data_IF_249552910400
#
_entry.id   IF_249552910400
#
_cell.length_a   1.000
_cell.length_b   1.000
_cell.length_c   1.000
_cell.angle_alpha   90.00
_cell.angle_beta   90.00
_cell.angle_gamma   90.00
#
_symmetry.space_group_name_H-M   'P 1'
#
loop_
_entity.id
_entity.type
_entity.pdbx_description
1 polymer ?
#
# COMPACT_ATOMS: atom_id res chain seq x y z
N UNK A 1 6.52 -94.24 -1.46
CA UNK A 1 5.28 -94.84 -1.40
C UNK A 1 3.96 -94.54 -1.70
N UNK A 2 2.88 -94.59 -2.70
CA UNK A 2 1.53 -94.63 -2.51
C UNK A 2 1.08 -93.26 -2.98
N UNK A 3 0.89 -93.03 -3.59
CA UNK A 3 -0.06 -93.05 -5.39
C UNK A 3 -1.07 -92.71 -4.83
N UNK A 4 -2.09 -92.11 -6.21
CA UNK A 4 -3.16 -92.44 -6.41
C UNK A 4 -4.36 -91.19 -5.49
N UNK A 5 -5.30 -90.45 -6.26
CA UNK A 5 -5.90 -90.58 -7.73
C UNK A 5 -6.57 -89.58 -8.04
N UNK A 6 -7.14 -89.81 -8.94
CA UNK A 6 -7.96 -88.81 -10.19
C UNK A 6 -8.99 -89.02 -9.77
N UNK A 7 -9.83 -87.85 -9.58
CA UNK A 7 -11.85 -87.81 -10.28
C UNK A 7 -12.04 -86.80 -11.23
N UNK A 8 -12.43 -87.26 -12.11
CA UNK A 8 -12.80 -86.18 -12.96
C UNK A 8 -14.66 -85.91 -12.79
N UNK A 9 -14.86 -85.07 -12.60
CA UNK A 9 -16.44 -84.94 -12.62
C UNK A 9 -17.17 -83.31 -13.28
N UNK A 10 -17.66 -83.78 -14.45
CA UNK A 10 -18.91 -82.89 -15.63
C UNK A 10 -18.67 -81.41 -15.29
N UNK A 11 -18.69 -80.91 -16.61
CA UNK A 11 -18.94 -79.96 -16.97
C UNK A 11 -20.69 -79.40 -16.94
N UNK A 12 -21.08 -78.80 -15.97
CA UNK A 12 -22.70 -78.00 -17.07
C UNK A 12 -22.37 -76.45 -16.85
N UNK A 13 -22.86 -75.92 -17.95
CA UNK A 13 -23.05 -75.06 -18.90
C UNK A 13 -23.67 -74.14 -17.21
N UNK A 14 -23.91 -73.09 -17.13
CA UNK A 14 -24.48 -72.09 -16.63
C UNK A 14 -24.66 -70.82 -17.52
N UNK A 15 -25.38 -70.15 -18.65
CA UNK A 15 -25.21 -69.17 -19.05
C UNK A 15 -25.96 -67.80 -17.95
N UNK A 16 -25.06 -66.94 -17.45
CA UNK A 16 -25.61 -65.94 -16.94
C UNK A 16 -25.37 -64.86 -17.72
N UNK A 17 -26.31 -63.96 -18.19
CA UNK A 17 -26.11 -62.77 -19.18
C UNK A 17 -25.80 -61.38 -18.15
N UNK A 18 -24.61 -61.31 -18.62
CA UNK A 18 -24.02 -59.94 -18.29
C UNK A 18 -24.84 -58.47 -18.73
N UNK A 19 -25.36 -58.37 -17.65
CA UNK A 19 -26.52 -57.17 -17.20
C UNK A 19 -24.89 -55.66 -17.86
N UNK A 20 -24.88 -55.37 -18.85
CA UNK A 20 -23.73 -54.27 -18.45
C UNK A 20 -24.66 -52.78 -17.91
N UNK A 21 -24.36 -52.57 -16.59
CA UNK A 21 -24.63 -51.77 -16.38
C UNK A 21 -23.77 -50.34 -16.82
N UNK A 22 -24.18 -49.66 -17.70
CA UNK A 22 -23.43 -48.34 -18.13
C UNK A 22 -23.62 -47.73 -16.79
N UNK A 23 -22.46 -47.10 -16.27
CA UNK A 23 -22.54 -46.05 -14.91
C UNK A 23 -21.81 -45.12 -15.77
N UNK A 24 -22.87 -43.92 -15.33
CA UNK A 24 -21.99 -42.43 -16.20
C UNK A 24 -20.87 -42.18 -15.04
N UNK A 25 -20.06 -42.02 -16.46
CA UNK A 25 -18.51 -41.24 -16.18
C UNK A 25 -18.67 -39.62 -15.77
N UNK A 26 -19.11 -39.64 -14.44
CA UNK A 26 -18.66 -37.58 -13.90
C UNK A 26 -17.44 -37.90 -14.22
N UNK A 27 -17.05 -37.20 -15.52
CA UNK A 27 -16.00 -35.85 -15.58
C UNK A 27 -15.77 -35.04 -14.62
N UNK A 28 -14.70 -35.03 -13.37
CA UNK A 28 -14.45 -33.88 -12.87
C UNK A 28 -14.52 -32.92 -14.08
N UNK A 29 -15.74 -31.58 -13.21
CA UNK A 29 -15.99 -30.55 -14.07
C UNK A 29 -14.36 -29.98 -13.24
N UNK A 30 -13.62 -29.65 -14.18
CA UNK A 30 -12.16 -28.47 -14.69
C UNK A 30 -12.48 -27.62 -13.81
N UNK A 31 -12.07 -27.32 -12.49
CA UNK A 31 -12.04 -26.25 -11.54
C UNK A 31 -11.18 -24.99 -12.47
N UNK A 32 -12.16 -24.14 -13.37
CA UNK A 32 -11.76 -23.13 -14.04
C UNK A 32 -10.80 -22.07 -12.65
N UNK A 33 -9.42 -22.19 -13.29
CA UNK A 33 -8.65 -21.36 -12.90
C UNK A 33 -9.14 -20.28 -12.77
N UNK A 34 -9.65 -18.93 -11.99
CA UNK A 34 -10.06 -18.29 -11.77
C UNK A 34 -8.62 -17.30 -12.35
N UNK A 35 -8.77 -16.48 -13.59
CA UNK A 35 -7.99 -15.87 -14.06
C UNK A 35 -7.59 -14.55 -13.48
N UNK A 36 -6.60 -14.23 -12.93
CA UNK A 36 -6.15 -13.23 -11.66
C UNK A 36 -6.64 -12.10 -13.08
N UNK A 37 -6.75 -10.93 -12.54
CA UNK A 37 -6.76 -9.60 -14.04
C UNK A 37 -5.72 -9.39 -13.91
N UNK A 38 -4.85 -9.36 -15.29
CA UNK A 38 -3.75 -9.58 -15.45
C UNK A 38 -3.43 -7.82 -15.70
N UNK A 39 -2.63 -7.19 -13.96
CA UNK A 39 -2.16 -6.07 -14.38
C UNK A 39 -0.72 -6.40 -15.02
N UNK A 40 -0.48 -5.57 -16.17
CA UNK A 40 0.46 -4.74 -16.96
C UNK A 40 2.01 -5.12 -16.36
N UNK A 41 2.97 -5.84 -16.59
CA UNK A 41 3.95 -6.27 -15.65
C UNK A 41 4.71 -4.76 -15.94
N UNK A 42 4.79 -3.75 -14.75
CA UNK A 42 5.31 -3.07 -14.21
C UNK A 42 5.74 -3.84 -13.72
N UNK A 43 7.30 -3.49 -13.57
CA UNK A 43 8.83 -4.17 -12.84
C UNK A 43 8.35 -4.20 -11.44
N UNK A 44 7.27 -3.23 -10.73
CA UNK A 44 7.32 -2.98 -9.59
C UNK A 44 5.94 -3.91 -8.92
N UNK A 45 5.07 -4.32 -9.64
CA UNK A 45 4.02 -4.66 -9.05
C UNK A 45 4.65 -6.30 -8.14
N UNK A 46 3.70 -6.94 -7.21
CA UNK A 46 4.58 -7.98 -6.51
C UNK A 46 2.69 -8.09 -6.01
N UNK A 47 2.48 -9.60 -5.51
CA UNK A 47 1.10 -9.82 -4.87
C UNK A 47 1.28 -11.20 -3.96
N UNK A 48 0.73 -11.28 -3.15
CA UNK A 48 0.30 -12.58 -2.60
C UNK A 48 -0.99 -12.44 -1.29
N UNK A 49 -1.56 -13.66 -1.48
CA UNK A 49 -2.15 -14.14 -0.54
C UNK A 49 -2.26 -15.38 -0.04
N UNK A 50 -2.23 -15.28 1.38
CA UNK A 50 -1.86 -16.49 2.68
C UNK A 50 -2.89 -16.36 3.05
N UNK A 51 -3.47 -18.09 3.78
CA UNK A 51 -4.12 -18.52 4.96
C UNK A 51 -3.40 -17.99 6.07
N UNK A 52 -3.98 -17.11 7.08
CA UNK A 52 -3.24 -16.93 8.05
C UNK A 52 -2.98 -18.08 9.08
N UNK A 53 -4.03 -19.11 9.26
CA UNK A 53 -4.00 -20.12 10.00
C UNK A 53 -2.97 -21.18 9.98
N UNK A 54 -2.49 -21.51 8.72
CA UNK A 54 -1.84 -22.56 8.20
C UNK A 54 -0.46 -22.04 7.42
N UNK A 55 -0.49 -20.58 7.55
CA UNK A 55 0.74 -19.76 6.37
C UNK A 55 0.65 -20.31 4.93
N UNK A 56 -0.50 -20.96 4.52
CA UNK A 56 -0.53 -21.69 3.07
C UNK A 56 -0.30 -20.25 2.08
N UNK A 57 0.11 -20.27 1.26
CA UNK A 57 0.23 -18.92 0.15
C UNK A 57 -1.11 -19.88 -0.81
N UNK A 58 -2.11 -19.20 -0.35
CA UNK A 58 -2.94 -19.39 -1.97
C UNK A 58 -3.00 -18.95 -3.26
N UNK A 59 -2.49 -17.91 -3.50
CA UNK A 59 -2.02 -17.01 -4.62
C UNK A 59 -0.82 -16.22 -4.53
N UNK A 60 -0.03 -16.15 -5.51
CA UNK A 60 1.30 -15.17 -5.44
C UNK A 60 1.20 -14.77 -7.11
N UNK A 61 1.50 -14.10 -6.87
CA UNK A 61 2.26 -12.40 -8.18
C UNK A 61 3.74 -12.61 -8.12
N UNK A 62 4.86 -12.91 -8.58
CA UNK A 62 6.37 -12.08 -8.86
C UNK A 62 6.54 -11.75 -6.73
N UNK A 63 5.54 -12.49 -5.84
CA UNK A 63 5.97 -12.82 -4.49
C UNK A 63 7.27 -12.46 -4.18
N UNK A 64 8.30 -12.86 -4.25
CA UNK A 64 9.76 -13.09 -4.47
C UNK A 64 10.44 -11.50 -4.70
N UNK A 65 9.96 -11.20 -5.68
CA UNK A 65 10.23 -10.05 -6.42
C UNK A 65 10.28 -8.87 -5.37
N UNK A 66 12.24 -8.26 -5.30
CA UNK A 66 12.60 -7.03 -4.59
C UNK A 66 12.25 -5.88 -4.76
N UNK A 67 11.45 -5.25 -4.01
CA UNK A 67 10.57 -3.93 -4.44
C UNK A 67 10.73 -3.10 -2.69
N UNK A 68 10.56 -2.05 -2.77
CA UNK A 68 10.37 -1.08 -1.80
C UNK A 68 9.53 -0.84 -1.04
N UNK A 69 9.93 -1.36 0.41
CA UNK A 69 9.06 -0.91 1.31
C UNK A 69 7.71 0.00 1.53
N UNK A 70 8.22 1.36 1.02
CA UNK A 70 7.40 2.32 1.72
C UNK A 70 7.30 2.50 3.17
N UNK A 71 5.86 3.05 3.36
CA UNK A 71 5.63 2.98 4.91
C UNK A 71 5.25 1.29 5.26
N UNK A 72 4.83 0.92 4.49
CA UNK A 72 5.14 -0.86 5.43
C UNK A 72 6.36 -1.17 6.04
N UNK A 73 7.79 -0.63 6.32
CA UNK A 73 8.18 -0.29 7.15
C UNK A 73 8.17 -0.17 8.32
N UNK A 74 6.96 0.45 8.46
CA UNK A 74 6.28 0.71 10.07
C UNK A 74 5.89 -0.63 10.56
N UNK A 75 5.19 -1.01 9.76
CA UNK A 75 5.04 -2.44 10.31
C UNK A 75 6.15 -3.33 11.21
N UNK A 76 7.35 -3.23 10.45
CA UNK A 76 8.29 -3.71 11.71
C UNK A 76 8.80 -2.92 12.89
N UNK A 77 8.62 -1.50 12.43
CA UNK A 77 8.92 -0.63 13.75
C UNK A 77 7.91 -1.13 14.86
N UNK A 78 6.47 -1.35 14.08
CA UNK A 78 5.42 -1.41 15.67
C UNK A 78 5.71 -2.71 15.75
N UNK A 79 6.54 -3.57 15.32
CA UNK A 79 6.48 -4.97 15.65
C UNK A 79 7.87 -5.12 16.59
N UNK A 80 8.74 -4.60 16.65
CA UNK A 80 10.31 -4.21 17.41
C UNK A 80 9.35 -3.58 18.52
N UNK A 81 8.41 -2.40 18.59
CA UNK A 81 7.91 -1.84 19.57
C UNK A 81 6.80 -2.61 20.58
N UNK A 82 6.40 -3.32 19.99
CA UNK A 82 5.63 -4.46 20.66
C UNK A 82 6.53 -5.62 21.14
N UNK A 83 7.53 -6.23 20.49
CA UNK A 83 8.22 -6.97 21.07
C UNK A 83 9.00 -6.15 22.95
N UNK A 84 9.27 -5.10 22.52
CA UNK A 84 9.97 -4.19 23.77
C UNK A 84 8.70 -4.24 24.78
N UNK A 85 7.39 -3.70 24.34
CA UNK A 85 6.89 -3.19 25.74
C UNK A 85 6.01 -5.04 25.86
N UNK A 86 6.19 -5.90 25.22
CA UNK A 86 5.81 -7.52 25.64
C UNK A 86 6.97 -7.84 26.78
N UNK A 87 8.76 -7.67 26.50
CA UNK A 87 8.94 -7.58 27.15
C UNK A 87 9.38 -6.66 28.77
N UNK A 88 8.91 -6.13 29.06
CA UNK A 88 8.69 -4.55 29.60
C UNK A 88 9.21 -3.69 29.41
N UNK A 89 10.52 -3.28 28.36
CA UNK A 89 11.58 -2.36 28.35
C UNK A 89 10.84 -1.26 27.45
N UNK A 90 9.93 -1.23 27.02
CA UNK A 90 8.69 -0.11 26.98
C UNK A 90 7.61 -0.30 27.60
N UNK A 91 6.86 1.32 28.08
CA UNK A 91 5.53 1.18 28.62
C UNK A 91 4.64 2.01 27.91
N UNK A 92 3.23 1.68 27.42
CA UNK A 92 2.77 2.41 26.49
C UNK A 92 2.45 3.85 27.18
N UNK A 93 2.38 4.65 28.86
CA UNK A 93 2.51 6.05 28.90
C UNK A 93 3.63 6.35 29.23
N UNK A 94 4.89 5.50 29.08
CA UNK A 94 5.94 6.48 28.65
C UNK A 94 6.41 7.24 27.77
N UNK A 95 6.75 8.53 28.09
CA UNK A 95 6.99 9.47 27.38
C UNK A 95 8.53 9.12 26.49
N UNK A 96 8.39 9.57 25.20
CA UNK A 96 9.78 9.61 24.38
C UNK A 96 10.05 10.97 24.06
N UNK A 97 11.00 11.50 23.95
CA UNK A 97 11.83 12.58 23.39
C UNK A 97 11.88 13.03 22.20
N UNK A 98 11.17 13.63 21.63
CA UNK A 98 11.63 13.44 19.94
C UNK A 98 13.21 14.84 19.93
N UNK A 99 14.09 13.90 19.67
CA UNK A 99 15.11 14.35 18.73
C UNK A 99 14.86 15.59 17.74
N UNK A 100 16.20 16.38 17.30
CA UNK A 100 16.05 16.97 16.36
C UNK A 100 16.04 16.43 15.00
N UNK A 101 17.01 15.23 14.97
CA UNK A 101 16.39 14.35 14.07
C UNK A 101 15.18 13.50 13.90
N UNK A 102 14.43 13.28 14.71
CA UNK A 102 13.35 12.62 14.35
C UNK A 102 12.39 14.28 14.14
N UNK A 103 12.26 14.99 14.17
CA UNK A 103 11.65 16.28 14.50
C UNK A 103 11.62 17.16 12.55
N UNK A 104 13.07 16.57 12.33
CA UNK A 104 13.42 16.75 10.69
C UNK A 104 12.77 15.70 9.92
N UNK A 105 11.97 14.75 9.86
CA UNK A 105 12.05 13.82 9.25
C UNK A 105 10.85 14.74 8.41
N UNK A 106 11.08 13.86 7.03
CA UNK A 106 10.22 14.27 5.81
C UNK A 106 8.79 13.55 5.80
N UNK A 107 7.46 14.65 5.56
CA UNK A 107 6.02 14.21 5.67
C UNK A 107 5.84 12.56 5.17
N UNK A 108 4.82 11.90 5.48
CA UNK A 108 3.75 12.14 6.52
C UNK A 108 4.85 12.13 8.16
N UNK A 109 4.11 13.12 8.58
CA UNK A 109 4.19 13.92 9.87
C UNK A 109 3.33 14.20 11.53
N UNK A 110 3.84 14.35 12.18
CA UNK A 110 3.11 15.11 13.41
C UNK A 110 3.00 16.59 13.08
N UNK A 111 4.49 16.72 13.28
CA UNK A 111 5.21 17.98 13.04
C UNK A 111 5.76 18.32 14.46
N UNK A 112 6.13 17.27 15.03
CA UNK A 112 6.83 17.62 16.45
C UNK A 112 8.39 17.84 16.35
N UNK A 113 8.56 18.87 17.65
CA UNK A 113 9.74 19.79 17.94
C UNK A 113 10.31 19.38 18.58
N UNK A 114 11.53 19.53 18.25
CA UNK A 114 13.19 19.25 19.18
C UNK A 114 12.87 19.18 20.53
N UNK A 115 12.86 18.37 21.40
CA UNK A 115 12.60 19.00 22.89
C UNK A 115 11.28 18.12 23.28
N UNK A 116 10.37 18.25 22.59
CA UNK A 116 9.42 17.70 22.89
C UNK A 116 8.79 16.31 22.98
N UNK A 117 8.08 16.09 23.92
CA UNK A 117 7.59 14.42 24.27
C UNK A 117 6.43 14.04 23.53
N UNK A 118 5.92 12.90 23.37
CA UNK A 118 4.65 12.08 22.89
C UNK A 118 4.88 9.97 23.82
N UNK A 119 3.51 10.09 23.96
CA UNK A 119 4.12 8.76 24.48
C UNK A 119 4.02 7.68 23.47
N UNK A 120 4.38 6.85 23.98
CA UNK A 120 5.10 5.11 23.21
C UNK A 120 3.18 5.15 22.73
N UNK A 121 2.38 5.17 23.10
CA UNK A 121 0.70 5.07 22.79
C UNK A 121 0.49 5.98 21.91
N UNK A 122 0.97 7.36 21.90
CA UNK A 122 0.97 8.15 20.63
C UNK A 122 1.43 7.93 19.62
N UNK A 123 3.18 7.35 19.61
CA UNK A 123 4.16 6.95 18.24
C UNK A 123 3.30 5.79 18.06
N UNK A 124 2.71 5.05 18.36
CA UNK A 124 1.88 3.52 17.81
C UNK A 124 0.82 4.16 16.95
N UNK A 125 -0.20 5.17 17.76
CA UNK A 125 -1.10 5.29 17.02
C UNK A 125 -1.06 6.81 15.75
N UNK A 126 -0.12 7.22 15.73
CA UNK A 126 0.29 8.20 15.09
C UNK A 126 1.09 7.18 13.75
N UNK A 127 1.89 6.16 14.15
CA UNK A 127 2.18 4.90 13.14
C UNK A 127 1.36 4.73 12.06
N UNK A 128 0.49 4.21 12.89
CA UNK A 128 -1.41 3.29 12.54
C UNK A 128 -1.98 4.07 11.95
N UNK A 129 -2.43 5.48 11.95
CA UNK A 129 -3.02 6.25 11.12
C UNK A 129 -2.48 7.58 10.72
N UNK A 130 -1.86 8.07 10.97
CA UNK A 130 -1.05 9.21 10.11
C UNK A 130 0.11 8.55 9.24
N UNK A 131 0.66 7.57 9.46
CA UNK A 131 2.00 7.17 9.20
C UNK A 131 2.63 7.85 9.31
N UNK A 132 3.24 8.51 10.54
CA UNK A 132 4.16 9.23 10.67
C UNK A 132 5.38 9.34 11.14
N UNK A 133 6.35 10.05 10.14
CA UNK A 133 7.87 9.61 9.90
C UNK A 133 8.58 10.12 11.13
N UNK A 134 8.19 11.40 11.98
CA UNK A 134 8.21 12.05 13.05
C UNK A 134 8.74 10.92 14.04
N UNK A 135 7.40 10.41 14.58
CA UNK A 135 7.35 9.44 15.42
C UNK A 135 7.73 8.06 15.58
N UNK A 136 7.62 7.59 14.17
CA UNK A 136 8.66 5.88 13.78
C UNK A 136 10.08 6.46 14.25
N UNK A 137 10.95 8.04 13.99
CA UNK A 137 12.22 8.03 13.95
C UNK A 137 12.08 8.13 15.35
N UNK A 138 10.97 8.63 16.53
CA UNK A 138 11.26 9.18 17.43
C UNK A 138 11.36 7.70 18.65
N UNK A 139 10.17 6.47 18.24
CA UNK A 139 9.89 5.74 18.72
C UNK A 139 11.26 4.61 18.66
N UNK A 140 12.48 4.40 17.62
CA UNK A 140 13.30 4.08 16.82
C UNK A 140 14.53 4.49 17.99
N UNK A 141 14.44 6.18 17.99
CA UNK A 141 15.48 6.64 18.45
C UNK A 141 15.48 6.35 20.38
N UNK A 142 14.26 5.94 20.64
CA UNK A 142 14.22 5.54 22.10
C UNK A 142 14.20 3.90 22.55
N UNK A 143 14.39 3.05 21.51
CA UNK A 143 14.38 1.66 21.52
C UNK A 143 16.28 0.85 21.42
N UNK A 144 16.66 2.13 20.30
CA UNK A 144 17.88 1.58 20.15
C UNK A 144 18.82 3.07 20.14
N UNK A 145 18.74 3.75 20.84
CA UNK A 145 19.63 5.27 20.78
C UNK A 145 19.74 5.95 19.77
N UNK A 146 20.14 5.28 17.88
CA UNK A 146 19.91 6.05 16.91
C UNK A 146 18.41 5.31 15.83
N UNK A 147 18.35 6.03 15.22
CA UNK A 147 17.18 5.41 13.78
C UNK A 147 17.98 4.32 13.03
N UNK A 148 19.66 4.52 13.14
CA UNK A 148 20.52 3.84 12.59
C UNK A 148 20.89 2.57 12.66
N UNK A 149 20.97 2.69 14.25
CA UNK A 149 21.12 1.53 15.00
C UNK A 149 20.05 0.34 14.84
N UNK A 150 18.56 1.09 15.38
CA UNK A 150 17.19 0.57 14.92
C UNK A 150 16.96 -0.07 13.84
N UNK A 151 17.22 0.64 11.99
CA UNK A 151 17.58 -0.15 11.33
C UNK A 151 18.50 -1.17 11.41
N UNK A 152 19.70 -1.24 11.94
CA UNK A 152 20.19 -2.56 11.87
C UNK A 152 19.93 -3.70 12.79
N UNK A 153 19.12 -3.20 13.87
CA UNK A 153 18.01 -4.35 14.66
C UNK A 153 16.76 -4.83 13.91
N UNK A 154 15.84 -4.09 13.00
CA UNK A 154 15.41 -4.50 12.19
C UNK A 154 15.49 -5.27 11.10
N UNK A 155 16.93 -5.27 10.70
CA UNK A 155 16.79 -5.62 9.23
C UNK A 155 17.36 -7.37 9.86
N UNK A 156 18.33 -7.60 11.67
CA UNK A 156 18.58 -8.25 11.91
C UNK A 156 17.11 -9.16 12.74
N UNK A 157 15.89 -8.35 13.09
CA UNK A 157 14.79 -9.44 13.56
C UNK A 157 13.77 -9.53 12.28
N UNK A 158 14.24 -8.87 11.04
CA UNK A 158 13.50 -9.85 9.58
C UNK A 158 14.32 -11.02 9.07
N UNK A 159 15.39 -10.98 9.52
CA UNK A 159 16.73 -12.80 9.18
C UNK A 159 15.79 -13.45 10.15
N UNK A 160 16.30 -12.90 11.19
CA UNK A 160 15.25 -14.12 12.18
C UNK A 160 13.60 -14.18 12.25
N UNK A 161 12.88 -13.52 11.64
CA UNK A 161 11.53 -13.82 10.85
C UNK A 161 11.49 -14.90 9.66
N UNK A 162 12.53 -14.95 8.78
CA UNK A 162 12.73 -15.35 7.82
C UNK A 162 12.85 -14.90 6.93
N UNK A 163 12.63 -13.26 6.67
CA UNK A 163 12.60 -12.26 5.74
C UNK A 163 13.90 -12.53 5.02
N UNK A 164 14.10 -12.49 3.96
CA UNK A 164 15.28 -13.43 3.76
C UNK A 164 15.70 -12.02 2.85
N UNK A 165 14.68 -11.71 2.16
CA UNK A 165 15.04 -10.26 0.93
C UNK A 165 15.11 -9.20 1.76
N UNK A 166 14.51 -9.38 2.88
CA UNK A 166 14.62 -7.58 3.58
C UNK A 166 15.45 -7.06 4.15
N UNK A 167 15.94 -5.74 3.97
CA UNK A 167 16.94 -5.03 4.13
C UNK A 167 16.24 -3.46 4.84
N UNK A 168 16.12 -3.18 5.85
CA UNK A 168 15.80 -1.77 6.32
C UNK A 168 16.88 -0.56 6.54
N UNK A 169 16.62 0.42 6.15
CA UNK A 169 17.48 1.52 6.99
C UNK A 169 17.57 2.84 7.32
N UNK A 170 15.83 2.38 7.94
CA UNK A 170 15.11 3.34 8.53
C UNK A 170 14.34 2.91 9.09
N UNK A 171 13.29 3.61 10.12
CA UNK A 171 12.28 3.41 10.77
C UNK A 171 11.01 3.56 10.15
N UNK A 172 10.81 4.60 8.81
CA UNK A 172 9.70 5.36 8.48
C UNK A 172 9.42 4.73 7.55
N UNK A 173 10.41 4.21 5.95
CA UNK A 173 10.03 3.68 5.25
C UNK A 173 10.35 5.11 4.20
N UNK A 174 10.85 6.09 4.35
CA UNK A 174 11.57 6.57 3.71
C UNK A 174 12.58 6.22 2.51
N UNK A 175 12.84 7.18 1.36
CA UNK A 175 13.32 6.34 -0.04
C UNK A 175 14.83 6.18 0.60
N UNK A 176 15.32 5.00 0.42
CA UNK A 176 16.66 4.17 0.49
C UNK A 176 17.09 3.59 -0.34
N UNK A 177 18.13 3.44 -1.20
CA UNK A 177 18.12 2.21 -2.02
C UNK A 177 18.52 1.13 -1.72
N UNK A 178 19.08 1.19 -0.11
CA UNK A 178 19.15 0.03 0.37
C UNK A 178 17.97 -1.01 1.07
N UNK A 179 16.78 -0.05 0.93
CA UNK A 179 15.82 0.19 1.95
C UNK A 179 14.61 -1.43 1.10
N UNK A 180 14.93 -2.43 0.87
CA UNK A 180 14.13 -3.20 -0.03
C UNK A 180 13.24 -4.48 0.63
N UNK A 181 12.40 -5.05 0.27
CA UNK A 181 11.61 -6.19 0.67
C UNK A 181 10.94 -6.96 -0.21
N UNK A 182 10.33 -8.42 -0.12
CA UNK A 182 9.31 -8.97 -1.31
C UNK A 182 7.95 -9.04 -0.70
N UNK A 183 7.03 -9.16 -1.49
CA UNK A 183 5.64 -9.82 -1.33
C UNK A 183 5.47 -10.82 0.24
N UNK A 184 6.35 -11.58 -0.27
CA UNK A 184 6.85 -12.65 0.92
C UNK A 184 6.99 -12.60 2.35
N UNK A 185 7.99 -11.84 1.94
CA UNK A 185 8.43 -11.07 3.08
C UNK A 185 7.40 -10.35 4.34
N UNK A 186 6.74 -9.49 3.59
CA UNK A 186 5.77 -8.91 4.02
C UNK A 186 4.57 -9.14 5.01
N UNK A 187 4.05 -10.79 3.92
CA UNK A 187 3.12 -11.56 4.71
C UNK A 187 4.08 -12.24 5.78
N UNK A 188 5.06 -12.53 5.51
CA UNK A 188 5.72 -13.37 6.86
C UNK A 188 6.08 -12.35 7.76
N UNK A 189 6.34 -11.13 7.81
CA UNK A 189 5.94 -10.01 8.77
C UNK A 189 4.51 -9.53 9.97
N UNK A 190 3.66 -9.64 8.48
CA UNK A 190 2.33 -10.05 9.06
C UNK A 190 1.40 -11.03 9.73
N UNK A 191 1.92 -12.03 9.33
CA UNK A 191 1.23 -13.58 10.11
C UNK A 191 2.47 -13.46 11.10
N UNK A 192 3.63 -13.27 11.72
CA UNK A 192 4.75 -12.89 12.82
C UNK A 192 3.85 -12.11 13.90
N UNK A 193 3.60 -10.81 13.15
CA UNK A 193 2.82 -9.63 13.58
C UNK A 193 1.70 -10.30 14.18
N UNK A 194 0.39 -11.10 14.09
CA UNK A 194 -0.97 -11.75 14.52
C UNK A 194 -0.47 -13.01 15.36
N UNK A 195 0.99 -13.97 14.99
CA UNK A 195 1.48 -14.37 16.27
C UNK A 195 1.77 -14.24 17.58
N UNK A 196 2.43 -13.24 17.28
CA UNK A 196 3.43 -12.93 18.60
C UNK A 196 2.57 -11.53 19.33
N UNK A 197 2.08 -11.01 18.76
CA UNK A 197 1.48 -9.59 19.19
C UNK A 197 -0.03 -9.35 19.09
N UNK A 198 -0.85 -10.20 19.37
CA UNK A 198 -2.33 -10.86 19.19
C UNK A 198 -3.54 -9.53 19.75
N UNK A 199 -2.56 -9.57 20.91
CA UNK A 199 -3.31 -7.75 21.69
C UNK A 199 -3.45 -6.67 21.14
N UNK A 200 -1.88 -6.64 20.74
CA UNK A 200 -1.46 -5.38 20.26
C UNK A 200 -2.11 -5.14 18.56
N UNK A 201 -1.93 -6.22 18.32
CA UNK A 201 -2.73 -6.16 16.33
C UNK A 201 -4.05 -4.97 16.50
N UNK A 202 -4.93 -4.93 17.41
CA UNK A 202 -5.89 -3.85 17.27
C UNK A 202 -5.67 -2.43 16.94
N UNK A 203 -4.29 -2.27 17.03
CA UNK A 203 -4.21 -0.86 17.04
C UNK A 203 -4.26 -0.71 15.07
N UNK A 204 -4.27 -1.44 14.71
CA UNK A 204 -4.06 -1.70 13.40
C UNK A 204 -5.80 -1.22 12.70
N UNK A 205 -6.33 -1.60 13.83
CA UNK A 205 -7.82 -1.17 13.31
C UNK A 205 -8.14 0.14 13.64
N UNK A 206 -7.56 0.96 14.13
CA UNK A 206 -7.82 2.55 14.35
C UNK A 206 -7.93 2.84 13.35
N UNK A 207 -9.22 3.81 12.82
CA UNK A 207 -9.58 4.15 12.29
C UNK A 207 -9.30 6.14 12.50
N UNK A 208 -9.22 6.63 13.54
CA UNK A 208 -8.65 7.90 13.64
C UNK A 208 -8.09 8.26 15.02
N UNK A 209 -7.26 9.20 15.08
CA UNK A 209 -6.53 9.39 16.05
C UNK A 209 -6.24 11.10 15.87
N UNK A 210 -6.50 11.35 17.52
CA UNK A 210 -6.43 12.78 17.93
C UNK A 210 -5.21 13.50 18.20
N UNK A 211 -4.59 14.08 17.81
CA UNK A 211 -3.42 14.61 18.56
C UNK A 211 -3.22 16.44 18.37
N UNK A 212 -3.05 16.68 19.87
CA UNK A 212 -3.16 18.35 19.76
C UNK A 212 -4.44 18.73 19.34
N UNK A 213 -5.60 18.16 19.20
CA UNK A 213 -7.04 18.84 18.79
C UNK A 213 -7.08 18.56 17.46
N UNK A 214 -5.84 18.03 16.70
CA UNK A 214 -5.86 17.54 15.15
C UNK A 214 -6.53 16.48 14.79
N UNK A 215 -7.49 15.93 14.48
CA UNK A 215 -8.13 14.61 14.11
C UNK A 215 -7.19 14.01 12.46
N UNK A 216 -6.31 12.63 12.90
CA UNK A 216 -5.62 11.98 11.92
C UNK A 216 -6.42 10.78 11.09
N UNK A 217 -6.54 10.91 10.14
CA UNK A 217 -7.45 9.51 9.61
C UNK A 217 -6.64 8.62 9.36
N UNK A 218 -7.15 6.85 9.31
CA UNK A 218 -6.24 5.90 8.91
C UNK A 218 -5.90 6.14 6.95
N UNK A 219 -5.03 5.89 6.97
CA UNK A 219 -4.90 5.75 4.85
C UNK A 219 -5.41 4.16 4.73
N UNK A 220 -5.51 3.10 5.77
CA UNK A 220 -5.83 1.91 4.89
C UNK A 220 -7.39 2.34 4.98
N UNK A 221 -8.15 2.43 3.46
CA UNK A 221 -9.84 2.88 3.38
C UNK A 221 -10.52 2.02 3.23
N UNK A 222 -9.89 0.63 3.62
CA UNK A 222 -10.73 -0.67 3.33
C UNK A 222 -11.04 -1.10 5.02
N UNK A 223 -10.53 -0.53 6.17
CA UNK A 223 -11.33 -0.84 7.54
C UNK A 223 -12.76 0.29 7.47
N UNK A 224 -13.71 -0.60 7.27
CA UNK A 224 -15.20 -0.18 8.01
C UNK A 224 -15.47 -0.22 6.09
N UNK A 225 -14.62 -0.79 5.16
CA UNK A 225 -15.14 -0.46 3.91
C UNK A 225 -15.34 -2.05 3.22
N UNK A 226 -14.59 -2.42 3.48
CA UNK A 226 -14.42 -4.18 3.47
C UNK A 226 -14.54 -4.91 4.77
N UNK A 227 -15.57 -5.99 4.36
CA UNK A 227 -16.08 -7.04 5.82
C UNK A 227 -14.87 -8.22 6.13
N UNK A 228 -15.01 -7.80 7.24
CA UNK A 228 -13.81 -8.47 8.18
C UNK A 228 -12.56 -7.45 8.09
N UNK A 229 -11.84 -6.46 7.62
CA UNK A 229 -10.39 -6.16 7.36
C UNK A 229 -10.67 -5.34 8.85
N UNK A 230 -9.00 -5.52 9.66
CA UNK A 230 -8.81 -4.92 10.54
C UNK A 230 -7.38 -4.74 10.55
N UNK A 231 -7.05 -4.49 9.44
CA UNK A 231 -5.27 -4.06 9.20
C UNK A 231 -5.07 -3.90 8.25
N UNK A 232 -4.03 -3.90 7.73
CA UNK A 232 -2.62 -3.66 8.31
C UNK A 232 -1.90 -1.98 8.00
N UNK A 233 -1.38 -1.99 7.21
CA UNK A 233 -0.47 -0.60 6.57
C UNK A 233 -0.64 -0.52 5.32
N UNK A 234 -0.96 0.93 4.62
CA UNK A 234 -0.42 1.23 3.70
C UNK A 234 1.04 1.93 2.88
N UNK A 235 1.17 2.04 1.89
CA UNK A 235 2.39 2.72 1.79
C UNK A 235 2.44 2.89 0.42
N UNK A 236 3.34 4.25 0.02
CA UNK A 236 3.38 4.83 -1.25
C UNK A 236 5.28 5.82 -1.00
N UNK A 237 5.24 4.99 -2.17
CA UNK A 237 7.05 6.26 -2.72
C UNK A 237 6.74 5.77 -4.52
N UNK A 238 7.53 6.97 -4.93
CA UNK A 238 7.67 6.78 -6.87
C UNK A 238 7.94 5.54 -7.29
N UNK A 239 9.02 4.77 -6.61
CA UNK A 239 9.82 3.95 -6.81
C UNK A 239 8.63 2.74 -6.46
N UNK A 240 8.12 2.29 -5.30
CA UNK A 240 7.25 1.01 -5.44
C UNK A 240 5.66 1.29 -5.82
N UNK A 241 5.46 2.74 -6.26
CA UNK A 241 3.57 2.97 -6.40
C UNK A 241 3.32 2.54 -5.10
N UNK A 242 2.05 2.63 -5.12
CA UNK A 242 1.12 2.43 -4.14
C UNK A 242 0.89 0.84 -3.41
N UNK A 243 1.45 0.65 -2.43
CA UNK A 243 1.38 -0.33 -1.61
C UNK A 243 0.34 -0.79 -0.80
N UNK A 244 -0.02 -2.32 0.18
CA UNK A 244 -0.77 -2.07 0.74
C UNK A 244 -0.34 -3.57 1.53
N UNK A 245 -0.35 -3.97 3.23
CA UNK A 245 -0.94 -5.01 3.62
C UNK A 245 -2.19 -5.15 4.50
N UNK A 246 -3.03 -5.80 3.97
CA UNK A 246 -4.28 -6.35 4.44
C UNK A 246 -4.30 -7.46 5.27
N UNK A 247 -5.37 -7.39 6.46
CA UNK A 247 -5.62 -8.78 6.54
C UNK A 247 -7.26 -8.79 6.84
N UNK A 248 -8.08 -9.75 6.73
CA UNK A 248 -9.41 -9.29 6.69
C UNK A 248 -9.17 -11.09 7.74
N UNK A 249 -10.96 -11.01 8.93
CA UNK A 249 -11.05 -12.04 9.14
C UNK A 249 -12.80 -12.19 8.80
N UNK A 250 -12.95 -13.33 8.16
CA UNK A 250 -14.74 -14.15 8.17
C UNK A 250 -15.09 -15.51 8.66
N UNK A 251 -15.77 -15.76 9.20
CA UNK A 251 -16.80 -17.02 9.73
C UNK A 251 -15.35 -18.06 10.39
N UNK A 252 -14.37 -16.86 11.42
CA UNK A 252 -12.61 -17.55 11.60
C UNK A 252 -12.57 -17.69 11.29
N UNK A 253 -11.92 -17.71 9.76
CA UNK A 253 -10.89 -17.70 8.57
C UNK A 253 -10.78 -16.23 8.36
N UNK A 254 -9.25 -16.42 8.17
CA UNK A 254 -8.17 -14.92 8.17
C UNK A 254 -7.42 -15.15 6.99
N UNK A 255 -7.58 -14.01 6.08
CA UNK A 255 -6.11 -14.34 5.23
C UNK A 255 -5.93 -12.86 5.04
N UNK A 256 -4.50 -13.04 4.49
CA UNK A 256 -3.50 -11.52 4.82
C UNK A 256 -3.13 -11.68 3.17
N UNK A 257 -3.35 -10.20 2.95
CA UNK A 257 -2.90 -9.52 1.26
C UNK A 257 -1.85 -8.60 1.37
N UNK A 258 -1.00 -8.68 0.81
CA UNK A 258 0.07 -7.58 -0.13
C UNK A 258 0.04 -7.75 -1.07
N UNK A 259 -0.07 -5.86 -2.15
CA UNK A 259 -0.21 -5.83 -2.87
C UNK A 259 1.10 -4.55 -3.03
N UNK A 260 2.12 -5.06 -3.70
CA UNK A 260 2.71 -3.78 -4.21
C UNK A 260 2.90 -2.92 -5.49
N UNK A 261 2.92 -1.95 -6.25
CA UNK A 261 3.14 -1.47 -7.38
C UNK A 261 1.63 -0.69 -8.09
N UNK A 262 1.06 -0.84 -7.54
CA UNK A 262 -0.22 0.32 -7.80
C UNK A 262 -0.55 1.29 -8.06
N UNK A 263 -1.00 1.50 -9.33
CA UNK A 263 -1.18 3.12 -9.84
C UNK A 263 -1.32 3.66 -9.25
N UNK A 264 -2.49 3.78 -8.63
CA UNK A 264 -3.12 4.92 -7.67
C UNK A 264 -3.62 3.78 -6.44
N UNK A 265 -4.01 4.76 -5.33
CA UNK A 265 -4.15 4.02 -4.20
C UNK A 265 -5.88 3.66 -4.40
N UNK A 266 -6.61 3.64 -5.52
CA UNK A 266 -7.56 3.20 -5.55
C UNK A 266 -7.66 2.31 -6.63
N UNK A 267 -6.89 1.60 -6.93
CA UNK A 267 -6.60 0.97 -8.19
C UNK A 267 -5.83 -0.37 -7.16
N UNK A 268 -4.95 -0.11 -6.11
CA UNK A 268 -4.77 -0.70 -5.43
C UNK A 268 -5.33 -1.21 -4.36
N UNK A 269 -6.48 -0.46 -3.74
CA UNK A 269 -7.72 -0.74 -2.81
C UNK A 269 -8.63 -2.45 -3.80
N UNK A 270 -8.89 -1.88 -5.19
CA UNK A 270 -9.76 -2.70 -6.17
C UNK A 270 -8.69 -4.12 -6.06
N UNK A 271 -7.55 -4.09 -6.01
CA UNK A 271 -6.88 -5.13 -6.06
C UNK A 271 -6.67 -6.05 -4.93
N UNK A 272 -6.76 -5.47 -3.65
CA UNK A 272 -6.72 -5.84 -2.71
C UNK A 272 -8.17 -6.61 -2.07
N UNK A 273 -9.10 -5.71 -2.88
CA UNK A 273 -10.40 -6.55 -2.58
C UNK A 273 -10.90 -7.59 -3.28
N UNK A 274 -10.21 -8.04 -4.71
CA UNK A 274 -10.03 -9.20 -5.58
C UNK A 274 -9.28 -10.03 -4.82
N UNK A 275 -8.31 -9.98 -4.21
CA UNK A 275 -7.25 -10.83 -3.43
C UNK A 275 -7.72 -11.65 -2.60
N UNK A 276 -8.68 -10.78 -1.61
CA UNK A 276 -9.19 -11.01 -0.02
C UNK A 276 -10.35 -12.22 -0.68
N UNK A 277 -10.97 -11.68 -1.29
CA UNK A 277 -12.41 -12.25 -1.91
C UNK A 277 -11.70 -14.17 -2.43
N UNK A 278 -10.56 -14.01 -3.10
CA UNK A 278 -10.07 -14.66 -4.15
C UNK A 278 -9.93 -15.72 -2.88
N UNK A 279 -9.22 -15.03 -1.86
CA UNK A 279 -8.50 -15.54 -0.41
C UNK A 279 -9.81 -16.02 0.19
N UNK A 280 -11.15 -15.64 0.48
CA UNK A 280 -12.11 -16.31 1.18
C UNK A 280 -12.63 -17.55 0.75
N UNK A 281 -13.02 -17.25 -1.41
CA UNK A 281 -13.17 -18.43 -1.92
C UNK A 281 -12.50 -19.79 -1.69
N UNK A 282 -11.28 -19.62 -1.83
CA UNK A 282 -10.65 -20.57 -1.68
C UNK A 282 -10.64 -21.65 -0.33
N UNK A 283 -10.53 -20.78 0.77
CA UNK A 283 -10.93 -21.73 1.83
C UNK A 283 -12.31 -21.86 2.20
N UNK A 284 -13.58 -21.92 1.00
CA UNK A 284 -14.53 -22.36 1.57
C UNK A 284 -15.74 -21.20 2.07
N UNK A 285 -15.15 -20.17 2.27
CA UNK A 285 -15.89 -19.26 2.97
C UNK A 285 -16.65 -18.33 2.29
N UNK A 286 -17.71 -18.30 2.36
CA UNK A 286 -18.93 -17.77 1.18
C UNK A 286 -18.58 -16.08 0.97
N UNK A 287 -18.71 -15.84 -0.90
CA UNK A 287 -18.17 -14.51 -1.09
C UNK A 287 -19.20 -13.46 -0.13
N UNK A 288 -18.61 -12.65 1.15
CA UNK A 288 -18.61 -11.47 1.95
C UNK A 288 -19.50 -10.44 0.81
N UNK A 289 -20.76 -9.97 1.27
CA UNK A 289 -21.90 -8.90 0.42
C UNK A 289 -20.42 -7.75 -0.43
N UNK A 290 -19.22 -7.59 -0.26
CA UNK A 290 -18.38 -6.84 -1.42
C UNK A 290 -18.66 -7.36 -2.60
N UNK A 291 -19.01 -8.38 -3.40
CA UNK A 291 -19.04 -8.69 -4.50
C UNK A 291 -19.84 -7.87 -6.02
N UNK A 292 -21.10 -7.34 -5.47
CA UNK A 292 -22.11 -7.16 -6.13
C UNK A 292 -22.19 -5.25 -5.77
N UNK A 293 -21.84 -5.16 -4.81
CA UNK A 293 -22.14 -3.35 -4.24
C UNK A 293 -21.16 -2.63 -5.22
N UNK A 294 -21.30 -2.27 -6.44
CA UNK A 294 -20.72 -0.79 -6.94
C UNK A 294 -19.71 0.02 -5.62
N UNK A 295 -18.66 -0.03 -5.57
CA UNK A 295 -17.54 0.79 -5.04
C UNK A 295 -17.79 1.78 -4.79
N UNK A 296 -19.10 1.89 -3.38
CA UNK A 296 -19.29 2.99 -2.75
C UNK A 296 -18.54 4.12 -3.19
N UNK A 297 -19.20 5.39 -3.61
CA UNK A 297 -18.23 6.67 -4.11
C UNK A 297 -18.57 7.36 -2.55
N UNK A 298 -17.52 7.80 -2.02
CA UNK A 298 -17.40 8.04 -0.58
C UNK A 298 -17.91 9.87 -0.34
N UNK A 299 -18.63 10.09 -1.44
CA UNK A 299 -19.45 11.03 -1.48
C UNK A 299 -20.75 11.16 -0.91
N UNK A 300 -21.39 10.27 -1.06
CA UNK A 300 -22.46 10.25 -0.77
C UNK A 300 -22.91 9.88 0.53
N UNK A 301 -21.92 9.40 2.02
CA UNK A 301 -22.55 9.07 3.07
C UNK A 301 -22.91 10.43 3.23
N UNK A 302 -24.36 10.82 3.73
CA UNK A 302 -24.81 11.59 4.49
C UNK A 302 -25.96 10.94 5.33
N UNK A 303 -25.45 10.60 6.07
CA UNK A 303 -26.43 10.35 7.70
C UNK A 303 -26.65 9.21 8.06
N UNK A 304 -25.67 8.17 8.68
CA UNK A 304 -26.30 7.21 9.53
C UNK A 304 -26.75 8.02 10.72
N UNK A 305 -27.91 7.04 10.86
CA UNK A 305 -28.36 7.37 12.65
C UNK A 305 -27.66 8.03 13.66
N UNK A 306 -27.64 8.65 14.81
CA UNK A 306 -27.14 8.34 15.84
C UNK A 306 -27.29 6.98 16.69
N UNK A 307 -26.25 6.12 17.22
CA UNK A 307 -26.27 4.86 18.46
C UNK A 307 -26.59 5.92 19.67
N UNK A 308 -27.53 5.81 20.78
CA UNK A 308 -27.72 6.39 21.63
C UNK A 308 -26.16 6.49 22.96
N UNK A 309 -26.06 7.31 23.23
CA UNK A 309 -24.95 7.50 24.14
C UNK A 309 -24.87 8.90 23.81
N UNK A 310 -26.00 9.84 24.18
CA UNK A 310 -26.02 11.46 24.65
C UNK A 310 -26.70 11.55 25.90
N UNK A 311 -25.92 11.87 26.67
CA UNK A 311 -26.36 12.62 27.53
C UNK A 311 -24.74 13.37 28.58
N UNK A 312 -24.76 14.20 28.22
CA UNK A 312 -24.00 15.59 28.87
C UNK A 312 -23.17 16.66 27.65
N UNK A 313 -23.79 17.16 26.52
CA UNK A 313 -23.41 18.30 26.52
C UNK A 313 -24.20 19.80 26.28
N UNK A 314 -24.33 19.91 27.03
CA UNK A 314 -25.06 21.53 26.73
C UNK A 314 -24.02 22.44 27.93
N UNK A 315 -22.89 23.51 26.39
CA UNK A 315 -22.78 24.65 27.05
C UNK A 315 -21.76 24.88 25.96
N UNK A 316 -21.35 25.92 24.99
CA UNK A 316 -20.58 26.29 24.54
C UNK A 316 -20.87 26.67 23.23
N UNK A 317 -21.35 28.37 23.08
CA UNK A 317 -21.46 29.08 22.01
C UNK A 317 -20.66 29.03 20.40
N UNK A 318 -21.78 29.72 19.77
CA UNK A 318 -21.52 29.34 18.10
C UNK A 318 -20.64 30.09 17.80
N UNK A 319 -19.53 29.61 16.45
CA UNK A 319 -18.88 30.32 15.80
C UNK A 319 -18.89 29.31 14.72
N UNK A 320 -19.53 29.95 13.64
CA UNK A 320 -19.97 29.46 12.17
C UNK A 320 -18.35 30.21 11.29
N UNK A 321 -17.65 28.71 11.57
CA UNK A 321 -16.42 28.73 9.68
C UNK A 321 -16.77 27.88 9.29
N UNK A 322 -16.82 28.39 7.55
CA UNK A 322 -17.41 26.99 6.84
C UNK A 322 -15.72 26.13 6.50
N UNK A 323 -15.52 25.37 7.40
CA UNK A 323 -14.16 24.94 6.88
C UNK A 323 -14.15 24.06 5.53
N UNK A 324 -13.27 24.43 4.56
CA UNK A 324 -13.22 23.48 3.12
C UNK A 324 -13.00 22.07 3.55
N UNK A 325 -13.59 21.15 2.80
CA UNK A 325 -12.63 19.73 2.93
C UNK A 325 -11.82 19.89 2.83
N UNK A 326 -11.01 18.81 3.77
CA UNK A 326 -9.93 19.00 4.01
C UNK A 326 -8.69 17.75 2.71
N UNK A 327 -7.98 17.73 1.94
CA UNK A 327 -7.32 17.88 1.07
C UNK A 327 -7.56 15.91 1.77
N UNK A 328 -7.72 14.79 0.62
CA UNK A 328 -7.84 13.39 0.67
C UNK A 328 -6.62 12.94 1.81
N UNK A 329 -6.93 11.60 1.75
CA UNK A 329 -5.55 10.60 2.13
C UNK A 329 -4.46 10.63 1.21
N UNK A 330 -4.72 10.23 -0.40
CA UNK A 330 -4.02 10.35 -1.49
C UNK A 330 -3.53 11.95 -1.65
N UNK A 331 -4.41 13.02 -1.47
CA UNK A 331 -3.53 14.31 -2.00
C UNK A 331 -2.54 14.70 -0.99
N UNK A 332 -2.53 14.49 0.32
CA UNK A 332 -1.90 14.28 1.86
C UNK A 332 -0.27 13.57 1.50
N UNK A 333 -0.90 12.34 0.90
CA UNK A 333 0.41 11.63 0.99
C UNK A 333 1.08 12.47 -0.14
N UNK A 334 0.49 13.05 -1.81
CA UNK A 334 1.09 13.54 -2.55
C UNK A 334 1.36 14.92 -2.16
N UNK A 335 1.27 15.15 -1.52
CA UNK A 335 1.32 16.64 -0.86
C UNK A 335 2.77 16.56 -0.02
N UNK A 336 2.80 14.89 0.78
CA UNK A 336 4.02 14.76 1.31
C UNK A 336 5.29 14.59 0.39
N UNK A 337 5.20 13.88 -1.18
CA UNK A 337 6.06 13.70 -2.12
C UNK A 337 6.46 15.17 -2.42
N UNK A 338 5.60 15.63 -2.94
CA UNK A 338 5.78 17.23 -3.36
C UNK A 338 6.64 18.28 -2.52
N UNK A 339 6.48 18.21 -1.03
CA UNK A 339 7.16 18.28 0.05
C UNK A 339 8.43 18.21 -0.40
N UNK A 340 8.80 16.61 -0.46
CA UNK A 340 9.97 16.17 -0.53
C UNK A 340 10.67 16.26 -1.55
N UNK A 341 10.49 16.82 -2.40
CA UNK A 341 11.71 17.00 -4.10
C UNK A 341 11.45 17.92 -5.20
N UNK A 342 10.45 18.88 -4.62
CA UNK A 342 10.16 19.78 -5.54
C UNK A 342 9.17 19.33 -7.01
N UNK A 343 8.76 18.02 -7.17
CA UNK A 343 8.53 17.03 -7.61
C UNK A 343 7.17 17.31 -8.42
N UNK A 344 6.45 18.77 -8.69
CA UNK A 344 4.82 18.73 -8.84
C UNK A 344 5.03 19.02 -9.72
N UNK A 345 5.62 19.07 -10.98
CA UNK A 345 5.41 19.11 -12.81
C UNK A 345 4.91 18.37 -13.28
N UNK A 346 4.22 18.95 -14.40
CA UNK A 346 3.15 17.50 -15.20
C UNK A 346 4.06 18.10 -16.38
N UNK A 347 3.53 17.37 -17.39
CA UNK A 347 3.68 17.36 -18.85
C UNK A 347 2.20 16.55 -18.98
N UNK A 348 1.56 17.88 -19.57
CA UNK A 348 0.34 17.75 -20.39
C UNK A 348 0.93 17.13 -22.10
N UNK A 349 0.33 15.84 -22.65
CA UNK A 349 0.76 15.24 -23.89
C UNK A 349 -0.71 15.71 -24.69
N UNK A 350 -1.47 16.25 -24.29
CA UNK A 350 -3.24 16.44 -24.95
C UNK A 350 -4.27 16.53 -24.39
N UNK A 351 -5.79 16.65 -25.38
CA UNK A 351 -6.98 16.33 -24.57
C UNK A 351 -7.78 15.75 -25.72
N UNK A 352 -8.18 14.83 -25.42
CA UNK A 352 -8.82 13.93 -26.76
C UNK A 352 -10.36 13.43 -26.50
N UNK A 353 -10.40 13.10 -27.60
CA UNK A 353 -11.94 13.02 -27.16
C UNK A 353 -13.11 11.63 -26.56
N UNK A 354 -12.04 10.41 -26.19
CA UNK A 354 -11.92 9.61 -26.08
C UNK A 354 -11.38 9.33 -24.54
N UNK A 355 -11.56 8.41 -24.23
CA UNK A 355 -10.58 7.96 -22.77
C UNK A 355 -9.55 7.17 -23.54
N UNK A 356 -9.35 5.95 -24.03
CA UNK A 356 -8.71 5.39 -24.67
C UNK A 356 -7.31 6.19 -26.07
N UNK A 357 -8.34 7.31 -26.22
CA UNK A 357 -6.83 8.08 -26.86
C UNK A 357 -6.15 9.03 -26.23
N UNK A 358 -6.68 9.25 -24.66
CA UNK A 358 -5.59 9.83 -23.80
C UNK A 358 -4.65 8.73 -23.42
N UNK A 359 -4.81 7.45 -23.04
CA UNK A 359 -4.47 6.46 -22.75
C UNK A 359 -3.39 6.37 -24.01
N UNK A 360 -3.79 6.01 -24.89
CA UNK A 360 -2.86 5.42 -25.96
C UNK A 360 -1.95 7.01 -26.20
N UNK A 361 -2.20 8.35 -25.98
CA UNK A 361 -1.36 8.79 -26.33
C UNK A 361 -0.08 9.29 -25.18
N UNK A 362 -0.43 8.76 -23.77
CA UNK A 362 0.46 8.40 -22.40
C UNK A 362 1.27 7.50 -23.10
N UNK A 363 1.01 6.43 -23.22
CA UNK A 363 1.38 5.25 -23.67
C UNK A 363 2.41 4.99 -24.32
N UNK A 364 2.15 6.22 -25.40
CA UNK A 364 3.19 6.59 -26.91
C UNK A 364 4.18 7.68 -26.49
N UNK A 365 3.99 8.04 -25.23
CA UNK A 365 4.62 9.44 -24.72
C UNK A 365 5.95 8.61 -23.79
N UNK A 366 5.16 7.35 -23.30
CA UNK A 366 6.48 6.18 -22.45
C UNK A 366 7.47 5.89 -23.30
N UNK A 367 6.76 5.00 -24.16
CA UNK A 367 7.50 4.55 -25.29
C UNK A 367 8.84 5.48 -26.02
N UNK A 368 8.33 6.80 -26.35
CA UNK A 368 8.93 7.60 -26.80
C UNK A 368 10.02 8.15 -26.16
N UNK A 369 10.27 8.20 -24.73
CA UNK A 369 11.15 8.96 -24.47
C UNK A 369 11.01 8.15 -22.56
N UNK A 370 11.62 6.71 -22.72
CA UNK A 370 11.46 6.13 -21.40
C UNK A 370 12.17 6.42 -20.62
N UNK A 371 13.60 7.27 -20.45
CA UNK A 371 14.12 7.93 -19.49
C UNK A 371 13.75 8.71 -19.16
N UNK A 372 13.33 9.50 -19.72
CA UNK A 372 12.73 10.81 -19.02
C UNK A 372 10.97 10.83 -18.55
N UNK A 373 10.94 9.79 -18.43
CA UNK A 373 9.62 9.12 -18.25
C UNK A 373 9.74 8.35 -17.06
N UNK A 374 10.95 7.84 -16.05
CA UNK A 374 11.51 6.77 -15.67
C UNK A 374 10.99 6.78 -13.82
N UNK A 375 10.37 7.95 -14.02
CA UNK A 375 9.44 8.72 -12.39
C UNK A 375 7.95 9.42 -12.85
N UNK A 376 7.52 9.14 -13.73
CA UNK A 376 6.23 10.04 -14.29
C UNK A 376 5.25 9.01 -14.18
N UNK A 377 4.10 9.54 -13.55
CA UNK A 377 3.03 8.99 -13.38
C UNK A 377 1.75 9.25 -14.20
N UNK A 378 0.85 8.78 -15.09
CA UNK A 378 0.27 9.04 -15.74
C UNK A 378 -1.55 9.66 -14.82
N UNK A 379 -1.83 10.47 -14.97
CA UNK A 379 -3.01 11.40 -14.93
C UNK A 379 -4.05 11.51 -15.87
N UNK A 380 -4.79 10.73 -15.86
CA UNK A 380 -6.22 10.82 -17.57
C UNK A 380 -7.59 11.29 -17.14
N UNK A 381 -7.50 12.88 -16.94
CA UNK A 381 -9.05 13.01 -16.15
C UNK A 381 -9.78 13.41 -17.18
N UNK A 382 -11.14 13.71 -16.89
CA UNK A 382 -12.41 14.29 -17.60
C UNK A 382 -12.78 15.56 -17.72
N UNK A 383 -12.23 16.63 -18.67
CA UNK A 383 -12.47 17.87 -18.48
C UNK A 383 -14.10 18.64 -19.59
N UNK A 384 -13.85 19.51 -18.98
CA UNK A 384 -15.40 20.34 -19.90
C UNK A 384 -14.73 21.17 -20.72
N UNK A 385 -14.67 21.28 -21.99
CA UNK A 385 -14.11 22.08 -22.96
C UNK A 385 -15.58 22.91 -23.74
N UNK A 386 -14.95 23.88 -24.56
CA UNK A 386 -16.15 24.43 -25.22
C UNK A 386 -17.19 23.46 -26.29
N UNK A 387 -15.84 22.74 -26.84
CA UNK A 387 -16.60 21.39 -27.32
C UNK A 387 -17.14 20.23 -26.66
N UNK A 388 -17.36 20.31 -25.79
CA UNK A 388 -18.21 19.16 -24.47
C UNK A 388 -17.13 18.27 -24.12
N UNK A 389 -17.14 17.05 -23.35
CA UNK A 389 -16.80 16.38 -22.44
C UNK A 389 -15.26 16.16 -23.61
N UNK A 390 -14.19 15.82 -22.72
CA UNK A 390 -13.07 15.22 -23.30
C UNK A 390 -12.13 15.05 -22.05
N UNK A 391 -10.94 14.22 -22.43
CA UNK A 391 -10.31 13.04 -21.49
C UNK A 391 -8.70 14.10 -21.65
N UNK A 392 -8.30 14.83 -20.54
CA UNK A 392 -7.12 15.34 -20.57
C UNK A 392 -6.00 14.34 -20.13
N UNK A 393 -4.94 14.21 -20.70
CA UNK A 393 -3.58 13.12 -20.87
C UNK A 393 -2.83 14.17 -20.03
N UNK A 394 -1.68 13.57 -18.93
CA UNK A 394 -0.83 14.17 -18.49
C UNK A 394 0.03 12.94 -17.62
N UNK A 395 1.61 13.54 -17.47
CA UNK A 395 2.83 12.74 -17.35
C UNK A 395 2.83 13.62 -15.73
N UNK A 396 2.85 13.05 -14.35
CA UNK A 396 3.08 13.73 -13.49
C UNK A 396 4.43 13.44 -12.59
N UNK A 397 4.44 14.23 -11.61
CA UNK A 397 5.67 13.72 -10.65
C UNK A 397 7.09 13.73 -11.34
N UNK A 398 7.14 15.22 -11.85
CA UNK A 398 8.67 15.36 -12.75
C UNK A 398 9.33 16.51 -12.30
N UNK A 399 10.12 16.79 -12.06
CA UNK A 399 11.16 17.85 -11.42
C UNK A 399 11.00 18.77 -12.84
N UNK A 400 10.98 20.36 -12.58
CA UNK A 400 10.98 21.61 -13.55
C UNK A 400 12.37 21.34 -14.63
N UNK A 401 13.15 20.28 -14.46
CA UNK A 401 14.40 19.45 -15.34
C UNK A 401 14.09 18.64 -15.95
N UNK A 402 12.97 17.72 -15.62
CA UNK A 402 12.45 16.34 -16.28
C UNK A 402 11.56 16.73 -16.74
N UNK A 403 10.52 17.58 -16.38
CA UNK A 403 9.72 17.86 -17.18
C UNK A 403 9.55 18.91 -18.86
N UNK A 404 11.33 19.94 -18.70
CA UNK A 404 11.42 20.19 -20.20
C UNK A 404 11.97 19.56 -21.02
N UNK A 405 12.92 18.31 -20.11
CA UNK A 405 13.66 17.28 -20.90
C UNK A 405 12.49 16.66 -21.88
N UNK A 406 11.69 15.84 -21.11
CA UNK A 406 10.66 14.95 -21.70
C UNK A 406 9.91 16.20 -22.07
N UNK A 407 9.55 17.28 -22.23
CA UNK A 407 8.45 18.15 -23.44
C UNK A 407 9.95 17.96 -24.47
N UNK A 408 10.86 18.26 -24.55
CA UNK A 408 11.96 18.46 -25.70
C UNK A 408 12.18 16.96 -26.32
N UNK A 409 12.24 15.98 -25.40
CA UNK A 409 12.09 14.65 -26.10
C UNK A 409 11.05 14.00 -27.10
N UNK A 410 9.70 14.86 -26.70
CA UNK A 410 8.29 14.46 -27.12
C UNK A 410 7.91 15.28 -28.52
N UNK A 411 8.82 16.76 -28.56
CA UNK A 411 8.66 17.51 -29.74
C UNK A 411 9.75 17.32 -30.91
N UNK A 412 10.95 16.54 -30.28
CA UNK A 412 11.68 15.62 -31.36
C UNK A 412 10.98 15.03 -32.10
N UNK A 413 10.06 13.84 -31.30
CA UNK A 413 9.61 12.62 -31.99
C UNK A 413 7.76 13.22 -32.62
N UNK A 414 7.70 15.05 -32.74
CA UNK A 414 6.52 15.50 -33.21
C UNK A 414 5.28 15.59 -32.30
N UNK A 415 5.37 14.80 -31.15
CA UNK A 415 4.15 14.87 -30.53
C UNK A 415 4.32 15.85 -29.43
N UNK A 416 2.70 16.58 -29.54
CA UNK A 416 2.85 17.67 -28.71
C UNK A 416 2.63 17.57 -27.66
N UNK A 417 2.96 18.66 -26.60
CA UNK A 417 3.79 18.73 -25.28
C UNK A 417 3.58 20.12 -24.77
N UNK A 418 3.14 19.90 -23.31
CA UNK A 418 3.33 21.63 -22.42
C UNK A 418 3.95 21.12 -21.24
N UNK A 419 4.38 21.80 -20.53
CA UNK A 419 4.92 21.33 -19.47
C UNK A 419 3.72 22.19 -18.36
N UNK A 420 3.51 22.31 -17.53
CA UNK A 420 2.39 22.28 -16.38
C UNK A 420 2.95 22.56 -15.07
N UNK A 421 2.93 23.87 -14.32
CA UNK A 421 3.81 24.20 -12.55
C UNK A 421 2.70 23.71 -12.01
N UNK A 422 2.80 23.16 -10.57
CA UNK A 422 2.02 22.87 -9.45
C UNK A 422 1.18 24.57 -9.21
N UNK A 423 0.35 24.78 -9.20
CA UNK A 423 -0.41 25.56 -8.38
C UNK A 423 0.03 25.59 -7.00
N UNK A 424 0.59 26.79 -6.84
CA UNK A 424 1.51 27.83 -5.49
C UNK A 424 3.06 27.81 -5.59
N UNK A 425 3.81 27.31 -6.87
CA UNK A 425 5.07 27.95 -6.83
C UNK A 425 5.19 29.50 -7.22
N UNK A 426 5.39 29.84 -6.18
CA UNK A 426 5.72 31.64 -6.78
C UNK A 426 7.00 31.24 -7.97
N UNK A 427 6.43 32.59 -9.11
CA UNK A 427 7.25 32.73 -9.82
C UNK A 427 8.78 32.97 -9.42
N UNK A 428 9.81 31.64 -9.49
CA UNK A 428 11.21 31.86 -9.17
C UNK A 428 11.67 32.74 -10.66
N UNK A 429 11.82 34.28 -10.59
CA UNK A 429 12.56 34.60 -11.57
C UNK A 429 13.93 33.85 -11.36
N UNK A 430 14.10 33.97 -13.03
CA UNK A 430 15.65 32.81 -13.42
C UNK A 430 16.32 34.85 -13.59
N UNK A 431 16.86 35.17 -12.41
CA UNK A 431 18.05 36.08 -12.60
C UNK A 431 19.23 35.23 -12.65
N UNK A 432 20.15 35.60 -13.86
CA UNK A 432 21.47 35.32 -14.08
C UNK A 432 22.01 35.29 -12.85
N UNK A 433 22.90 33.54 -13.02
CA UNK A 433 23.98 34.20 -11.99
C UNK A 433 25.28 33.87 -12.56
N UNK A 434 25.63 35.40 -13.02
CA UNK A 434 26.88 35.92 -13.53
C UNK A 434 27.97 35.17 -12.44
N UNK A 435 28.92 34.42 -12.82
CA UNK A 435 30.31 34.44 -12.30
C UNK A 435 30.91 35.68 -11.49
N UNK A 436 30.86 35.84 -10.72
CA UNK A 436 32.06 36.47 -10.06
C UNK A 436 33.29 35.64 -9.19
N UNK A 437 34.37 35.18 -10.21
CA UNK A 437 35.67 35.36 -9.74
C UNK A 437 35.99 35.85 -8.54
N UNK A 438 36.29 35.50 -7.20
CA UNK A 438 37.22 36.21 -5.98
C UNK A 438 38.12 35.81 -6.21
N UNK A 439 39.27 36.32 -6.66
CA UNK A 439 40.66 37.02 -7.05
C UNK A 439 41.24 36.57 -5.14
N UNK A 440 42.13 36.19 -4.62
CA UNK A 440 42.76 35.99 -3.32
C UNK A 440 43.83 37.26 -3.77
N UNK A 441 43.95 38.11 -3.13
CA UNK A 441 45.21 38.75 -2.54
C UNK A 441 45.41 38.65 -1.02
N UNK A 442 46.65 38.35 -1.20
CA UNK A 442 47.48 38.34 0.62
C UNK A 442 47.50 39.64 0.27
N UNK A 443 47.71 39.90 1.60
CA UNK A 443 48.73 40.56 2.63
C UNK A 443 48.20 41.22 3.89
#
# INVERSE_FOLDING_TARGET
MKSEGIRFFDIRALSVAASLLLAPLVLPAAASAATMPAFTADERYASIIVDAESGRVLAANNADQVVHPASLTKIMTLYMAFDALKRNQLSLQQPIRVSAHASAMLPSKLGLRPGETLTVEQAVLALVTKSANDAAAALAEAMEGTEADFARAMTQRARALGMSQTTFANASGLPDARQVTSARDMAMLALAMLRDHPRQYRYFATSEFVFRGTVHHNHNRLLGAYDGVDGIKTGFINASGFNLVASAQRDGRRVIGVVFGGSTGRSRDAHMVSLLDDGFRMLGVGGGRGSDAPLVRVADQKKAPPSKVDAVKEAAGQSKAKAKPGPSADELERQAIEAAGGRGWAVQVGVFKTQAQAEKAVADAFRMAPKSTSTAASDIAPVKTAEGKRFRARLQNLSPAQAKTLCDDLKRQKQACQPIQPPNVPKATVADASVQSLSTRTR
#
